data_IF_278686949281
#
_entry.id   IF_278686949281
#
_cell.length_a   1.000
_cell.length_b   1.000
_cell.length_c   1.000
_cell.angle_alpha   90.00
_cell.angle_beta   90.00
_cell.angle_gamma   90.00
#
_symmetry.space_group_name_H-M   'P 1'
#
loop_
_entity.id
_entity.type
_entity.pdbx_description
1 polymer ?
#
# COMPACT_ATOMS: atom_id res chain seq x y z
N UNK A 1 -10.39 15.92 5.04
CA UNK A 1 -9.84 15.15 3.97
C UNK A 1 -8.45 15.60 3.98
N UNK A 2 -7.56 14.87 2.96
CA UNK A 2 -6.44 15.35 2.65
C UNK A 2 -6.22 14.00 1.26
N UNK A 3 -5.42 15.34 0.46
CA UNK A 3 -5.31 14.68 -0.87
C UNK A 3 -3.49 13.72 -0.99
N UNK A 4 -3.77 12.08 -1.46
CA UNK A 4 -2.11 11.67 -1.38
C UNK A 4 -2.11 10.81 -2.56
N UNK A 5 -0.48 10.70 -3.33
CA UNK A 5 -0.50 9.88 -4.19
C UNK A 5 -0.56 8.63 -3.53
N UNK A 6 -0.89 7.36 -3.77
CA UNK A 6 -1.14 6.05 -3.58
C UNK A 6 -0.29 5.24 -4.50
N UNK A 7 0.64 4.54 -4.07
CA UNK A 7 1.30 3.94 -4.93
C UNK A 7 1.45 2.19 -4.15
N UNK A 8 1.05 1.79 -5.29
CA UNK A 8 0.50 0.36 -5.22
C UNK A 8 1.39 -0.49 -5.85
N UNK A 9 2.33 -1.08 -5.07
CA UNK A 9 3.32 -2.16 -5.45
C UNK A 9 2.64 -3.60 -5.41
N UNK A 10 3.24 -4.77 -6.49
CA UNK A 10 2.40 -6.62 -6.00
C UNK A 10 3.76 -6.98 -6.24
N UNK A 11 4.31 -7.72 -5.19
CA UNK A 11 5.73 -8.37 -5.43
C UNK A 11 5.34 -9.53 -6.23
N UNK A 12 6.40 -10.07 -7.18
CA UNK A 12 6.07 -11.02 -7.42
C UNK A 12 6.99 -12.18 -6.88
N UNK A 13 6.75 -13.65 -6.78
CA UNK A 13 6.74 -14.77 -6.01
C UNK A 13 8.37 -15.42 -6.32
N UNK A 14 8.29 -15.21 -7.82
CA UNK A 14 9.42 -15.70 -8.48
C UNK A 14 10.57 -15.46 -8.09
N UNK A 15 11.81 -16.42 -7.48
CA UNK A 15 12.71 -15.99 -6.75
C UNK A 15 13.90 -15.19 -7.97
N UNK A 16 14.04 -14.33 -7.82
CA UNK A 16 15.06 -13.87 -8.66
C UNK A 16 14.58 -12.24 -9.95
N UNK A 17 13.03 -12.88 -10.05
CA UNK A 17 12.24 -11.58 -10.71
C UNK A 17 11.81 -10.45 -9.98
N UNK A 18 12.50 -9.46 -10.56
CA UNK A 18 12.34 -8.28 -9.46
C UNK A 18 11.17 -7.21 -10.46
N UNK A 19 10.29 -7.91 -11.15
CA UNK A 19 9.27 -7.08 -11.42
C UNK A 19 8.00 -7.34 -10.64
N UNK A 20 7.78 -5.93 -10.52
CA UNK A 20 6.20 -5.62 -9.63
C UNK A 20 5.68 -5.00 -10.37
N UNK A 21 3.76 -5.29 -10.17
CA UNK A 21 3.24 -4.45 -10.85
C UNK A 21 2.60 -3.04 -10.25
N UNK A 22 2.33 -2.19 -10.47
CA UNK A 22 2.62 -0.97 -10.01
C UNK A 22 1.57 -0.19 -10.43
N UNK A 23 0.58 0.38 -9.54
CA UNK A 23 -0.43 1.37 -9.72
C UNK A 23 -0.61 2.45 -8.91
N UNK A 24 -0.69 3.22 -9.78
CA UNK A 24 -0.70 5.19 -9.24
C UNK A 24 -2.13 5.40 -9.05
N UNK A 25 -2.43 6.39 -8.30
CA UNK A 25 -3.95 6.94 -7.75
C UNK A 25 -4.13 8.22 -7.03
N UNK A 26 -4.46 8.88 -7.57
CA UNK A 26 -4.99 10.20 -6.12
C UNK A 26 -6.17 9.98 -6.07
N UNK A 27 -6.04 9.96 -4.62
CA UNK A 27 -7.43 9.89 -3.66
C UNK A 27 -7.18 11.26 -2.34
N UNK A 28 -8.72 11.59 -2.45
CA UNK A 28 -9.00 12.50 -1.48
C UNK A 28 -9.74 11.39 0.03
N UNK A 29 -8.72 11.37 0.84
CA UNK A 29 -9.20 10.49 2.10
C UNK A 29 -8.88 11.21 3.22
N UNK A 30 -9.24 10.36 4.56
CA UNK A 30 -8.65 10.95 5.99
C UNK A 30 -8.05 9.97 6.82
N UNK A 31 -8.08 8.96 6.56
CA UNK A 31 -7.20 7.73 6.81
C UNK A 31 -7.07 7.02 6.18
N UNK A 32 -5.63 6.53 5.62
CA UNK A 32 -4.77 5.94 4.52
C UNK A 32 -4.96 4.50 5.31
N UNK A 33 -5.47 4.39 6.88
CA UNK A 33 -5.60 3.21 7.17
C UNK A 33 -6.94 1.98 7.08
N UNK A 34 -8.02 3.32 6.80
CA UNK A 34 -9.08 2.67 6.46
C UNK A 34 -9.34 2.29 4.89
N UNK A 35 -8.37 3.35 3.83
CA UNK A 35 -8.29 2.88 2.81
C UNK A 35 -7.38 1.28 2.83
N UNK A 36 -6.56 1.06 3.31
CA UNK A 36 -5.95 -0.46 3.30
C UNK A 36 -6.85 -1.38 4.04
N UNK A 37 -8.12 -1.00 4.84
CA UNK A 37 -9.12 -2.49 5.17
C UNK A 37 -10.11 -2.32 4.41
N UNK A 38 -10.29 -1.18 3.58
CA UNK A 38 -11.22 -1.45 2.41
C UNK A 38 -10.93 -2.13 1.03
N UNK A 39 -9.82 -1.94 0.63
CA UNK A 39 -9.03 -2.48 -0.33
C UNK A 39 -8.60 -3.35 -0.50
N UNK A 40 -8.44 -4.12 0.72
CA UNK A 40 -8.55 -5.66 1.12
C UNK A 40 -8.96 -6.61 2.08
N UNK A 41 -10.68 -5.32 1.90
CA UNK A 41 -11.81 -6.29 3.03
C UNK A 41 -12.09 -7.81 2.30
N UNK A 42 -12.50 -8.75 3.16
CA UNK A 42 -12.81 -10.48 3.29
C UNK A 42 -11.41 -10.61 2.33
N UNK A 43 -10.16 -10.18 2.95
CA UNK A 43 -9.17 -11.12 2.89
C UNK A 43 -8.40 -11.54 3.87
N UNK A 44 -7.95 -12.34 4.34
CA UNK A 44 -6.87 -12.74 5.24
C UNK A 44 -5.58 -11.53 4.80
N UNK A 45 -5.86 -10.61 5.92
CA UNK A 45 -4.46 -9.76 5.71
C UNK A 45 -4.26 -9.18 6.83
N UNK A 46 -2.39 -9.41 6.98
CA UNK A 46 -2.03 -8.04 8.07
C UNK A 46 -0.76 -7.46 7.14
N UNK A 47 -0.53 -6.40 7.84
CA UNK A 47 0.33 -5.02 7.50
C UNK A 47 1.27 -4.62 8.53
N UNK A 48 2.07 -3.91 8.66
CA UNK A 48 3.22 -2.98 9.11
C UNK A 48 2.91 -1.79 8.83
N UNK A 49 2.98 -0.79 9.54
CA UNK A 49 2.78 0.55 9.14
C UNK A 49 4.36 1.36 9.20
N UNK A 50 4.43 1.96 8.46
CA UNK A 50 5.99 3.26 8.76
C UNK A 50 5.86 4.57 8.52
N UNK A 51 6.10 5.16 8.99
CA UNK A 51 5.84 6.78 8.94
C UNK A 51 7.12 7.15 8.37
N UNK A 52 7.41 8.16 7.19
CA UNK A 52 8.67 8.04 6.98
C UNK A 52 9.08 9.49 7.32
N UNK A 53 10.44 10.49 7.85
CA UNK A 53 10.74 11.33 7.78
C UNK A 53 9.88 12.36 6.80
N UNK A 54 9.57 12.17 5.85
CA UNK A 54 8.82 13.44 4.72
C UNK A 54 7.58 13.12 4.92
N UNK A 55 7.46 12.34 5.98
CA UNK A 55 5.45 12.46 6.46
C UNK A 55 5.27 11.12 5.31
N UNK A 56 5.43 10.93 4.82
CA UNK A 56 4.95 9.27 3.68
C UNK A 56 4.53 8.63 4.43
N UNK A 57 3.34 7.64 4.27
CA UNK A 57 2.91 6.43 5.08
C UNK A 57 3.12 5.26 4.07
N UNK A 58 3.77 4.15 4.87
CA UNK A 58 3.97 2.97 3.74
C UNK A 58 3.35 2.13 4.68
N UNK A 59 2.81 1.26 4.06
CA UNK A 59 2.28 -0.16 4.59
C UNK A 59 3.05 -1.42 3.69
N UNK A 60 3.13 -1.94 4.77
CA UNK A 60 3.96 -3.28 3.65
C UNK A 60 2.49 -4.18 4.54
N UNK A 61 2.22 -4.96 2.65
CA UNK A 61 1.23 -5.78 3.26
C UNK A 61 1.68 -7.37 2.92
N UNK A 62 0.93 -8.23 3.82
CA UNK A 62 0.77 -9.51 3.33
C UNK A 62 -0.70 -10.13 3.29
N UNK A 63 -1.01 -10.31 2.11
CA UNK A 63 -2.14 -11.11 1.99
C UNK A 63 -2.12 -12.35 0.93
N UNK A 64 -3.02 -13.33 1.20
CA UNK A 64 -3.09 -14.15 0.19
C UNK A 64 -1.56 -15.13 -0.24
N UNK A 65 -0.61 -15.30 0.57
CA UNK A 65 0.48 -14.88 0.93
C UNK A 65 1.23 -14.46 -0.31
N UNK A 66 0.91 -13.25 -0.55
CA UNK A 66 1.39 -12.48 -1.47
C UNK A 66 2.16 -10.59 -0.81
N UNK A 67 3.83 -10.58 -0.78
CA UNK A 67 3.89 -9.20 -0.56
C UNK A 67 3.38 -8.45 -1.49
N UNK A 68 2.52 -7.10 -0.58
CA UNK A 68 2.39 -6.23 -1.24
C UNK A 68 2.68 -4.98 -0.75
N UNK A 69 2.69 -3.56 -1.36
CA UNK A 69 3.15 -2.06 -0.31
C UNK A 69 2.46 -0.88 -1.02
N UNK A 70 1.89 -0.37 0.04
CA UNK A 70 0.85 1.02 -0.57
C UNK A 70 1.54 1.91 0.15
N UNK A 71 2.32 2.93 -0.69
CA UNK A 71 2.78 4.27 -0.02
C UNK A 71 2.61 5.37 -0.11
N UNK A 72 1.86 6.33 0.62
CA UNK A 72 0.90 7.41 0.49
C UNK A 72 1.61 8.70 0.66
N UNK A 73 1.65 9.47 -0.14
CA UNK A 73 2.76 10.76 -0.62
C UNK A 73 1.35 11.55 -0.69
N UNK A 74 1.25 12.38 0.53
CA UNK A 74 0.45 13.93 0.70
C UNK A 74 1.04 14.67 -0.33
N UNK A 75 -0.03 15.80 -0.80
CA UNK A 75 0.20 16.62 -2.10
C UNK A 75 -0.36 18.04 -1.97
#
# INVERSE_FOLDING_TARGET
MKEYEVIWEIFNKCPRNQMRDVFVEEVEIEDPEEYIKEKFAGKDVSYEKTVLADGSIVYDIQTSGIRQRCSFTEF
#
